data_IF_369859627405
#
_entry.id   IF_369859627405
#
_cell.length_a   1.000
_cell.length_b   1.000
_cell.length_c   1.000
_cell.angle_alpha   90.00
_cell.angle_beta   90.00
_cell.angle_gamma   90.00
#
_symmetry.space_group_name_H-M   'P 1'
#
loop_
_entity.id
_entity.type
_entity.pdbx_description
1 polymer ?
#
# COMPACT_ATOMS: atom_id res chain seq x y z
N UNK A 1 2.65 11.19 75.06
CA UNK A 1 2.47 9.79 75.10
C UNK A 1 1.53 8.62 73.86
N UNK A 2 1.53 9.36 72.70
CA UNK A 2 2.08 8.29 71.73
C UNK A 2 0.68 6.52 71.82
N UNK A 3 0.33 6.40 70.80
CA UNK A 3 -0.13 5.55 70.24
C UNK A 3 -1.31 4.33 70.47
N UNK A 4 -2.35 3.99 69.66
CA UNK A 4 -2.34 2.97 68.74
C UNK A 4 -3.50 2.71 68.32
N UNK A 5 -3.48 3.04 66.98
CA UNK A 5 -4.34 1.96 65.92
C UNK A 5 -5.64 1.14 65.66
N UNK A 6 -5.96 1.68 64.91
CA UNK A 6 -7.08 0.69 63.73
C UNK A 6 -8.46 0.53 63.73
N UNK A 7 -9.16 1.19 62.68
CA UNK A 7 -9.69 0.03 62.05
C UNK A 7 -10.73 0.62 60.66
N UNK A 8 -10.55 -0.09 59.54
CA UNK A 8 -11.10 -0.04 58.03
C UNK A 8 -12.31 -0.72 58.20
N UNK A 9 -13.15 0.02 57.60
CA UNK A 9 -14.36 -0.12 56.68
C UNK A 9 -14.71 -0.38 55.74
N UNK A 10 -14.82 -1.10 54.86
CA UNK A 10 -14.82 -1.33 53.26
C UNK A 10 -16.39 -0.74 53.25
N UNK A 11 -16.86 0.29 51.84
CA UNK A 11 -17.61 0.05 51.17
C UNK A 11 -17.64 -0.43 49.79
N UNK A 12 -18.68 -1.32 49.45
CA UNK A 12 -18.49 -1.22 47.98
C UNK A 12 -18.99 -0.92 46.93
N UNK A 13 -18.70 -0.27 45.76
CA UNK A 13 -19.21 0.21 44.69
C UNK A 13 -19.15 -0.75 43.02
N UNK A 14 -20.14 -1.97 43.26
CA UNK A 14 -19.97 -2.65 42.04
C UNK A 14 -20.66 -1.02 40.94
N UNK A 15 -20.15 -0.93 39.82
CA UNK A 15 -20.40 -0.58 38.75
C UNK A 15 -20.18 -1.60 37.21
N UNK A 16 -21.27 -1.92 36.97
CA UNK A 16 -21.46 -3.28 35.87
C UNK A 16 -22.01 -2.22 34.98
N UNK A 17 -21.26 -1.66 33.93
CA UNK A 17 -21.89 -1.80 32.61
C UNK A 17 -20.38 -1.92 31.86
N UNK A 18 -20.76 -2.49 30.41
CA UNK A 18 -22.00 -3.01 29.80
C UNK A 18 -21.55 -3.11 28.19
N UNK A 19 -21.45 -4.24 28.01
CA UNK A 19 -21.02 -4.80 26.24
C UNK A 19 -20.62 -3.78 25.23
N UNK A 20 -19.42 -3.46 25.01
CA UNK A 20 -19.68 -4.00 23.01
C UNK A 20 -18.02 -4.75 22.60
N UNK A 21 -18.04 -5.64 23.23
CA UNK A 21 -17.06 -6.49 22.48
C UNK A 21 -17.42 -6.29 20.87
N UNK A 22 -17.35 -6.03 20.16
CA UNK A 22 -17.09 -6.17 18.62
C UNK A 22 -15.93 -7.13 18.94
N UNK A 23 -15.77 -8.04 18.76
CA UNK A 23 -14.71 -9.28 17.76
C UNK A 23 -14.54 -8.00 16.14
N UNK A 24 -13.75 -7.11 16.74
CA UNK A 24 -12.91 -6.85 15.29
C UNK A 24 -12.36 -8.25 14.91
N UNK A 25 -12.80 -9.12 14.02
CA UNK A 25 -12.44 -9.73 13.26
C UNK A 25 -11.13 -9.18 12.66
N UNK A 26 -10.25 -8.59 12.83
CA UNK A 26 -8.97 -8.62 12.34
C UNK A 26 -8.44 -9.77 11.78
N UNK A 27 -8.62 -9.61 10.17
CA UNK A 27 -8.88 -10.52 9.53
C UNK A 27 -6.97 -11.09 9.43
N UNK A 28 -6.58 -11.95 10.92
CA UNK A 28 -5.66 -13.26 10.39
C UNK A 28 -4.77 -12.97 9.46
N UNK A 29 -5.69 -13.70 8.48
CA UNK A 29 -5.16 -13.79 7.12
C UNK A 29 -4.37 -12.47 6.52
N UNK A 30 -4.69 -11.19 6.55
CA UNK A 30 -3.94 -10.21 6.45
C UNK A 30 -2.29 -9.74 6.94
N UNK A 31 -2.19 -10.97 8.27
CA UNK A 31 -1.43 -10.95 9.23
C UNK A 31 -0.41 -11.92 9.00
N UNK A 32 -0.79 -13.34 8.25
CA UNK A 32 0.26 -13.71 7.78
C UNK A 32 0.36 -13.88 6.23
N UNK A 33 1.36 -12.82 5.61
CA UNK A 33 1.99 -12.91 4.91
C UNK A 33 1.76 -12.98 3.84
N UNK A 34 1.14 -14.08 3.20
CA UNK A 34 1.39 -14.57 1.53
C UNK A 34 2.33 -13.51 0.91
N UNK A 35 4.05 -14.24 1.08
CA UNK A 35 4.75 -13.19 0.48
C UNK A 35 4.38 -14.17 -0.56
N UNK A 36 4.06 -13.30 -1.97
CA UNK A 36 4.49 -13.46 -3.28
C UNK A 36 5.73 -13.37 -3.98
N UNK A 37 5.70 -14.92 -4.37
CA UNK A 37 7.53 -15.18 -4.82
C UNK A 37 8.01 -14.14 -6.01
N UNK A 38 7.20 -13.55 -6.57
CA UNK A 38 7.40 -12.20 -7.48
C UNK A 38 7.64 -10.84 -7.27
N UNK A 39 7.29 -10.48 -5.81
CA UNK A 39 7.46 -9.43 -5.43
C UNK A 39 8.98 -9.58 -5.25
N UNK A 40 9.88 -8.80 -5.85
CA UNK A 40 11.34 -8.63 -5.92
C UNK A 40 11.36 -7.19 -5.15
N UNK A 41 11.01 -6.24 -4.96
CA UNK A 41 11.27 -5.28 -4.53
C UNK A 41 9.90 -4.20 -3.87
N UNK A 42 10.35 -3.16 -3.11
CA UNK A 42 9.07 -2.36 -2.83
C UNK A 42 9.15 -0.93 -4.16
N UNK A 43 7.76 -0.05 -3.73
CA UNK A 43 7.44 1.08 -4.47
C UNK A 43 7.89 2.17 -3.49
N UNK A 44 8.34 3.27 -3.26
CA UNK A 44 9.02 4.07 -2.20
C UNK A 44 7.80 5.30 -2.93
N UNK A 45 7.03 5.81 -2.25
CA UNK A 45 6.41 7.06 -2.52
C UNK A 45 6.64 8.18 -1.97
N UNK A 46 6.52 9.41 -2.56
CA UNK A 46 7.12 10.77 -1.94
C UNK A 46 6.58 11.26 -0.43
N UNK A 47 5.19 11.17 -1.19
CA UNK A 47 3.93 11.04 0.35
C UNK A 47 3.50 9.63 0.15
N UNK A 48 2.88 9.78 1.64
CA UNK A 48 2.25 8.50 2.57
C UNK A 48 0.76 8.91 2.74
N UNK A 49 0.24 9.66 2.35
CA UNK A 49 -1.15 10.22 1.80
C UNK A 49 -1.43 11.46 1.09
N UNK A 50 -2.93 11.39 0.31
CA UNK A 50 -2.94 11.88 -0.36
C UNK A 50 -4.44 11.97 -0.46
N UNK A 51 -4.69 13.05 -1.44
CA UNK A 51 -6.41 12.62 -1.79
C UNK A 51 -6.59 12.37 -3.47
N UNK A 52 -7.91 11.20 -3.44
CA UNK A 52 -7.83 10.10 -4.21
C UNK A 52 -8.33 11.11 -5.97
N UNK A 53 -8.42 11.81 -6.27
CA UNK A 53 -9.17 13.13 -6.53
C UNK A 53 -7.87 13.85 -7.62
N UNK A 54 -6.88 13.89 -6.98
CA UNK A 54 -5.61 14.79 -7.97
C UNK A 54 -4.69 14.11 -8.37
N UNK A 55 -4.75 14.89 -9.78
CA UNK A 55 -4.04 14.49 -10.77
C UNK A 55 -2.69 15.68 -10.66
N UNK A 56 -1.39 14.64 -10.80
CA UNK A 56 -1.46 13.02 -10.90
C UNK A 56 -1.47 13.14 -9.69
N UNK A 57 -1.71 11.61 -9.72
CA UNK A 57 -1.69 10.87 -7.97
C UNK A 57 -1.06 10.80 -7.02
N UNK A 58 0.46 10.40 -7.89
CA UNK A 58 1.44 10.57 -7.31
C UNK A 58 3.13 10.43 -8.68
N UNK A 59 3.55 11.89 -7.74
CA UNK A 59 5.04 12.39 -8.95
C UNK A 59 5.90 11.40 -8.47
N UNK A 60 7.22 11.27 -8.96
CA UNK A 60 8.23 10.37 -8.72
C UNK A 60 8.48 9.23 -7.44
N UNK A 61 7.78 8.62 -7.77
CA UNK A 61 8.12 7.12 -6.83
C UNK A 61 8.90 6.36 -7.34
N UNK A 62 10.00 5.82 -6.41
CA UNK A 62 10.75 4.87 -7.12
C UNK A 62 10.58 3.56 -6.41
N UNK A 63 11.34 2.33 -7.29
CA UNK A 63 11.63 1.17 -6.99
C UNK A 63 12.92 1.29 -6.34
N UNK A 64 12.99 0.14 -5.22
CA UNK A 64 14.43 -0.26 -4.44
C UNK A 64 15.33 -0.50 -5.13
N UNK A 65 15.11 -1.38 -6.56
CA UNK A 65 16.11 -1.69 -7.16
C UNK A 65 15.42 -1.44 -8.84
N UNK A 66 16.69 -2.11 -9.83
CA UNK A 66 16.30 -2.01 -11.31
C UNK A 66 15.38 -2.80 -11.92
N UNK A 67 15.03 -3.20 -12.81
CA UNK A 67 13.98 -4.01 -13.44
C UNK A 67 15.10 -5.45 -13.42
N UNK A 68 14.39 -6.44 -13.61
CA UNK A 68 15.27 -7.64 -14.31
C UNK A 68 16.12 -7.71 -14.90
N UNK A 69 17.25 -8.23 -15.46
CA UNK A 69 17.86 -8.49 -16.52
C UNK A 69 17.15 -8.81 -17.73
N UNK A 70 17.18 -8.03 -19.16
CA UNK A 70 16.40 -8.12 -20.09
C UNK A 70 15.40 -8.14 -20.03
N UNK A 71 14.22 -7.06 -19.10
CA UNK A 71 13.13 -6.83 -18.88
C UNK A 71 12.84 -5.15 -18.86
N UNK A 72 14.06 -4.43 -19.10
CA UNK A 72 14.15 -2.63 -18.94
C UNK A 72 14.21 -2.51 -20.04
N UNK A 73 12.82 -2.80 -21.05
CA UNK A 73 12.81 -1.82 -21.95
C UNK A 73 11.57 -1.27 -21.19
N UNK A 74 10.79 -1.66 -20.98
CA UNK A 74 9.54 -0.74 -20.60
C UNK A 74 9.03 -1.01 -19.82
N UNK A 75 8.38 0.11 -18.65
CA UNK A 75 7.56 0.15 -17.55
C UNK A 75 6.37 0.54 -17.09
N UNK A 76 5.43 -0.06 -17.01
CA UNK A 76 4.34 -0.14 -16.33
C UNK A 76 4.18 -0.04 -14.78
N UNK A 77 3.44 1.23 -14.73
CA UNK A 77 2.60 1.89 -13.22
C UNK A 77 1.59 1.25 -13.35
N UNK A 78 0.94 0.69 -12.51
CA UNK A 78 -0.74 0.19 -12.35
C UNK A 78 -1.26 0.19 -10.92
N UNK A 79 -2.20 -0.07 -10.44
CA UNK A 79 -2.80 0.48 -9.22
C UNK A 79 -3.98 -1.20 -9.69
N UNK A 80 -4.25 -1.56 -8.63
CA UNK A 80 -5.26 -2.83 -8.65
C UNK A 80 -5.29 -3.34 -7.71
N UNK A 81 -6.21 -4.58 -7.35
CA UNK A 81 -6.89 -5.73 -6.53
C UNK A 81 -6.64 -7.21 -6.89
N UNK A 82 -5.94 -7.92 -6.34
CA UNK A 82 -6.25 -9.38 -6.94
C UNK A 82 -5.55 -9.61 -8.17
N UNK A 83 -6.31 -10.07 -9.07
CA UNK A 83 -5.40 -10.23 -10.97
C UNK A 83 -5.47 -8.64 -11.50
N UNK A 84 -6.74 -8.21 -11.07
CA UNK A 84 -7.29 -6.99 -11.81
C UNK A 84 -6.42 -5.55 -11.33
N UNK A 85 -5.58 -5.35 -12.40
CA UNK A 85 -4.51 -3.76 -12.47
C UNK A 85 -5.13 -2.99 -13.64
N UNK A 86 -4.91 -1.55 -13.97
CA UNK A 86 -5.27 -0.59 -14.51
C UNK A 86 -3.81 0.33 -13.99
N UNK A 87 -3.50 0.65 -15.29
CA UNK A 87 -2.83 1.90 -15.36
C UNK A 87 -2.67 3.00 -15.27
N UNK A 88 -1.96 3.72 -14.46
CA UNK A 88 -1.84 4.99 -13.81
C UNK A 88 -1.29 6.01 -14.73
N UNK A 89 -0.39 5.34 -15.62
CA UNK A 89 0.39 6.10 -16.27
C UNK A 89 0.71 5.35 -18.39
N UNK A 90 0.92 6.16 -19.26
CA UNK A 90 1.38 5.25 -20.07
C UNK A 90 2.54 4.54 -19.94
N UNK A 91 2.75 3.28 -20.68
CA UNK A 91 4.28 2.57 -20.69
C UNK A 91 5.22 3.52 -20.76
N UNK A 92 6.27 3.27 -19.99
CA UNK A 92 7.57 4.33 -20.20
C UNK A 92 8.38 3.45 -21.21
N UNK A 93 9.02 4.05 -21.83
CA UNK A 93 10.08 3.46 -22.96
C UNK A 93 11.25 4.01 -23.50
N UNK A 94 12.03 4.84 -22.26
CA UNK A 94 13.21 5.13 -22.50
C UNK A 94 14.10 4.04 -22.88
N UNK A 95 13.93 2.84 -22.10
CA UNK A 95 15.02 1.73 -22.21
C UNK A 95 15.89 1.79 -21.02
N UNK A 96 16.97 0.69 -20.54
CA UNK A 96 17.73 0.66 -19.72
C UNK A 96 17.51 0.71 -18.09
N UNK A 97 16.31 0.22 -17.80
CA UNK A 97 15.79 0.03 -16.71
C UNK A 97 15.93 -1.00 -15.55
N UNK A 98 16.73 -1.58 -16.70
CA UNK A 98 16.97 -3.00 -15.71
C UNK A 98 18.89 -2.50 -15.66
N UNK A 99 19.86 -1.08 -16.10
CA UNK A 99 20.88 -1.12 -15.96
C UNK A 99 21.00 0.38 -14.89
N UNK A 100 20.16 0.13 -13.79
CA UNK A 100 20.06 2.06 -12.69
C UNK A 100 20.00 0.80 -11.69
N UNK A 101 19.81 2.20 -10.54
CA UNK A 101 20.05 1.12 -9.38
C UNK A 101 18.07 1.13 -9.01
N UNK A 102 17.62 2.09 -9.66
CA UNK A 102 16.08 2.23 -9.42
C UNK A 102 15.24 2.56 -10.44
N UNK A 103 14.29 2.53 -10.84
CA UNK A 103 12.94 2.98 -11.97
C UNK A 103 12.45 4.05 -11.02
N UNK A 104 12.44 4.94 -11.68
CA UNK A 104 11.58 6.56 -11.53
C UNK A 104 9.95 6.17 -11.84
N UNK A 105 8.94 6.49 -11.38
CA UNK A 105 7.53 6.37 -12.38
C UNK A 105 6.73 7.55 -11.62
N UNK A 106 5.71 7.88 -12.14
CA UNK A 106 4.71 9.53 -12.35
C UNK A 106 3.26 8.81 -12.58
N UNK A 107 2.27 8.78 -11.74
CA UNK A 107 0.85 9.09 -12.71
C UNK A 107 0.46 10.41 -13.87
N UNK A 108 -0.24 9.89 -14.26
CA UNK A 108 -1.07 10.46 -15.06
C UNK A 108 -2.13 11.15 -15.22
N UNK A 109 -2.86 10.36 -13.97
CA UNK A 109 -4.32 10.26 -13.45
C UNK A 109 -3.94 10.03 -12.19
N UNK A 110 -5.58 10.29 -11.96
CA UNK A 110 -5.76 10.47 -10.09
C UNK A 110 -6.19 8.50 -10.27
N UNK A 111 -6.28 8.75 -8.76
CA UNK A 111 -6.89 7.39 -8.43
C UNK A 111 -8.25 6.89 -8.76
N UNK A 112 -9.37 8.28 -8.21
CA UNK A 112 -10.38 8.20 -8.77
C UNK A 112 -11.22 7.94 -10.13
N UNK A 113 -10.59 8.46 -11.01
CA UNK A 113 -10.26 8.67 -13.11
C UNK A 113 -9.61 6.65 -12.98
N UNK A 114 -8.85 5.82 -12.29
CA UNK A 114 -8.08 4.86 -12.52
C UNK A 114 -9.01 3.41 -11.89
N UNK A 115 -9.66 3.81 -10.60
CA UNK A 115 -10.69 2.92 -9.82
C UNK A 115 -11.79 3.16 -9.77
N UNK A 116 -12.40 4.31 -10.36
CA UNK A 116 -13.80 4.50 -10.16
C UNK A 116 -13.93 5.31 -8.70
N UNK A 117 -14.83 6.34 -8.82
CA UNK A 117 -15.35 7.20 -7.68
C UNK A 117 -15.98 6.08 -6.39
N UNK A 118 -15.27 6.48 -5.09
CA UNK A 118 -15.90 6.02 -3.98
C UNK A 118 -15.19 4.14 -4.16
N UNK A 119 -13.71 4.22 -4.47
CA UNK A 119 -13.30 2.78 -4.30
C UNK A 119 -12.73 2.57 -3.06
N UNK A 120 -13.05 2.24 -2.12
CA UNK A 120 -12.07 2.20 -0.96
C UNK A 120 -12.20 0.43 -1.29
N UNK A 121 -10.70 0.64 -0.18
CA UNK A 121 -10.20 -0.82 0.45
C UNK A 121 -8.57 -0.72 0.19
N UNK A 122 -8.36 -1.86 0.05
CA UNK A 122 -7.04 -1.98 0.10
C UNK A 122 -6.54 -2.06 -1.60
N UNK A 123 -5.35 -1.64 -2.35
CA UNK A 123 -5.01 -1.73 -3.09
C UNK A 123 -2.96 -1.97 -3.43
N UNK A 124 -2.86 -2.58 -4.22
CA UNK A 124 -1.76 -2.33 -4.97
C UNK A 124 -0.84 -1.47 -6.15
N UNK A 125 -0.38 -0.86 -5.51
CA UNK A 125 0.53 -0.06 -6.52
C UNK A 125 1.60 -0.85 -7.12
N UNK A 126 1.39 -1.47 -8.61
CA UNK A 126 2.72 -2.16 -8.65
C UNK A 126 3.43 -1.72 -10.21
N UNK A 127 5.05 -1.69 -10.05
CA UNK A 127 5.52 -1.17 -11.01
C UNK A 127 6.06 -2.81 -11.88
N UNK A 128 5.76 -2.63 -13.16
CA UNK A 128 6.21 -4.10 -13.70
C UNK A 128 6.66 -3.87 -14.58
N UNK A 129 8.03 -4.22 -15.69
CA UNK A 129 8.91 -4.01 -16.23
C UNK A 129 8.83 -5.46 -17.50
N UNK A 130 9.40 -4.76 -18.19
CA UNK A 130 9.29 -5.83 -19.69
C UNK A 130 10.23 -5.55 -20.88
N UNK A 131 10.21 -7.01 -21.65
CA UNK A 131 11.12 -6.79 -22.44
C UNK A 131 11.05 -5.93 -23.78
N UNK A 132 12.27 -5.94 -24.71
CA UNK A 132 11.58 -5.45 -25.87
C UNK A 132 10.32 -5.65 -26.94
N UNK A 133 9.95 -6.97 -26.43
CA UNK A 133 8.44 -7.29 -27.02
C UNK A 133 7.42 -7.14 -26.98
N UNK A 134 7.44 -6.23 -25.30
CA UNK A 134 6.48 -6.02 -24.35
C UNK A 134 6.23 -7.17 -23.66
N UNK A 135 6.71 -8.47 -23.32
CA UNK A 135 6.69 -9.27 -22.44
C UNK A 135 6.70 -9.06 -21.01
N UNK A 136 5.67 -8.84 -20.67
CA UNK A 136 5.90 -8.42 -18.85
C UNK A 136 6.77 -9.88 -18.26
N UNK A 137 7.68 -9.19 -17.19
CA UNK A 137 8.26 -9.68 -16.28
C UNK A 137 7.12 -10.26 -15.36
N UNK A 138 7.15 -11.99 -14.78
CA UNK A 138 6.91 -12.41 -14.31
C UNK A 138 6.90 -11.58 -12.19
N UNK A 139 8.18 -11.04 -12.71
CA UNK A 139 8.73 -10.30 -11.02
C UNK A 139 8.43 -8.60 -11.62
N UNK A 140 7.97 -8.71 -10.04
CA UNK A 140 7.76 -6.47 -10.30
C UNK A 140 7.79 -6.15 -8.82
N UNK A 141 7.48 -4.88 -8.82
CA UNK A 141 7.62 -4.12 -7.05
C UNK A 141 6.77 -3.73 -6.77
N UNK A 142 6.10 -3.76 -5.60
CA UNK A 142 4.69 -3.78 -5.16
C UNK A 142 4.66 -2.47 -3.84
N UNK A 143 3.21 -2.10 -3.35
CA UNK A 143 3.66 -1.12 -2.59
C UNK A 143 2.29 -0.81 -2.49
N UNK A 144 1.61 -1.34 -0.97
CA UNK A 144 0.29 -1.00 -0.25
C UNK A 144 -0.01 -0.04 -0.46
N UNK A 145 -1.69 0.53 -0.92
CA UNK A 145 -2.24 1.64 -0.23
C UNK A 145 -3.65 1.28 0.24
N UNK A 146 -4.09 2.12 1.30
CA UNK A 146 -5.79 1.90 1.60
C UNK A 146 -6.34 3.63 1.19
N UNK A 147 -7.46 3.12 0.72
CA UNK A 147 -8.57 4.01 0.05
C UNK A 147 -9.41 4.15 1.76
N UNK A 148 -9.60 5.53 1.69
CA UNK A 148 -10.59 5.62 3.01
C UNK A 148 -11.23 7.00 2.93
N UNK A 149 -12.39 7.02 1.99
CA UNK A 149 -13.62 8.24 1.96
C UNK A 149 -12.88 8.80 0.58
N UNK A 150 -12.55 10.01 0.82
CA UNK A 150 -11.74 10.88 -0.74
C UNK A 150 -10.17 10.74 -0.57
N UNK A 151 -9.51 10.08 0.63
CA UNK A 151 -7.83 10.14 0.79
C UNK A 151 -7.42 8.50 0.40
N UNK A 152 -6.54 8.66 0.20
CA UNK A 152 -5.32 7.38 0.28
C UNK A 152 -4.18 7.35 1.62
N UNK A 153 -3.82 6.45 1.92
CA UNK A 153 -2.60 6.10 2.44
C UNK A 153 -1.81 5.08 2.26
N UNK A 154 -0.56 5.23 2.36
CA UNK A 154 0.44 4.09 2.05
C UNK A 154 1.06 3.23 3.25
N UNK A 155 0.63 1.70 2.99
CA UNK A 155 0.96 1.04 4.09
C UNK A 155 2.29 0.39 4.38
#
# INVERSE_FOLDING_TARGET
MRRTLAAAAAAAGVLAAGLFAAPAQADESAARGHRDPNVIGSIELPQRLGRTDTTPFVTGAETTDACPEGYGNFVAFRVGRGDTFVNLAPYLSAGGYDQGESVEVSATRSLDAALGADARGIYHLRVQCSDELGVLADQYFDRRIAVIGDHWVAL
#
